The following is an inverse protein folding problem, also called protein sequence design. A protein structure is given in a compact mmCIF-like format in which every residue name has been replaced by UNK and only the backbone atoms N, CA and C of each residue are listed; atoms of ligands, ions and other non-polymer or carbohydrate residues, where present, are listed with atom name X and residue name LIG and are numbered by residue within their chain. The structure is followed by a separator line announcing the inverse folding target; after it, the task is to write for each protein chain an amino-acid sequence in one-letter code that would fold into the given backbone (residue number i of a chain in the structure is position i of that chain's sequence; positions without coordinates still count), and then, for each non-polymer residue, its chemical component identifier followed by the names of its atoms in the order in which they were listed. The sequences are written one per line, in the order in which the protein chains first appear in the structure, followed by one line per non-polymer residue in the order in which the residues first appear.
data_IF_143492076795
#
_entry.id   IF_143492076795
#
_cell.length_a   1.000
_cell.length_b   1.000
_cell.length_c   1.000
_cell.angle_alpha   90.00
_cell.angle_beta   90.00
_cell.angle_gamma   90.00
#
_symmetry.space_group_name_H-M   'P 1'
#
loop_
_entity.id
_entity.type
_entity.pdbx_description
1 polymer ?
#
# COMPACT_ATOMS: atom_id res chain seq x y z
N UNK A 1 -1.73 -19.01 10.94
CA UNK A 1 -2.39 -18.17 9.69
C UNK A 1 -1.70 -18.04 8.52
N UNK A 2 -2.48 -18.35 7.56
CA UNK A 2 -1.21 -18.28 6.04
C UNK A 2 -1.24 -16.78 5.62
N UNK A 3 -0.06 -16.11 5.70
CA UNK A 3 -0.07 -14.89 5.52
C UNK A 3 0.28 -15.34 3.95
N UNK A 4 -0.02 -14.70 3.01
CA UNK A 4 -0.30 -14.83 1.66
C UNK A 4 1.12 -14.25 1.02
N UNK A 5 1.89 -14.52 1.34
CA UNK A 5 3.11 -14.20 0.39
C UNK A 5 2.39 -14.88 -1.02
N UNK A 6 2.66 -14.24 -1.82
CA UNK A 6 2.34 -14.47 -3.21
C UNK A 6 3.60 -15.12 -3.79
N UNK A 7 3.35 -16.70 -3.52
CA UNK A 7 3.79 -17.51 -4.61
C UNK A 7 3.71 -17.20 -5.58
N UNK A 8 4.94 -16.37 -6.78
CA UNK A 8 4.34 -16.30 -8.17
C UNK A 8 4.79 -17.71 -8.72
N UNK A 9 3.80 -18.43 -8.85
CA UNK A 9 3.59 -20.01 -9.49
C UNK A 9 4.57 -19.76 -10.78
N UNK A 10 5.94 -19.78 -11.18
CA UNK A 10 6.62 -20.26 -12.35
C UNK A 10 5.50 -20.91 -13.15
N UNK A 11 4.65 -20.19 -14.27
CA UNK A 11 3.91 -20.15 -14.91
C UNK A 11 4.67 -19.58 -16.37
N UNK A 12 5.38 -20.21 -16.69
CA UNK A 12 6.42 -20.27 -17.99
C UNK A 12 5.62 -19.66 -19.10
N UNK A 13 6.40 -18.64 -19.67
CA UNK A 13 5.62 -17.67 -20.62
C UNK A 13 5.26 -16.07 -20.72
N UNK A 14 6.34 -15.61 -19.65
CA UNK A 14 6.70 -14.20 -20.03
C UNK A 14 7.97 -13.88 -19.67
N UNK A 15 8.54 -12.30 -20.06
CA UNK A 15 9.79 -12.12 -19.76
C UNK A 15 10.50 -12.52 -18.33
N UNK A 16 11.29 -12.87 -18.34
CA UNK A 16 12.01 -13.40 -16.66
C UNK A 16 12.82 -12.16 -16.18
N UNK A 17 12.36 -11.26 -15.66
CA UNK A 17 12.81 -10.31 -14.81
C UNK A 17 14.26 -10.77 -14.32
N UNK A 18 15.22 -10.44 -14.62
CA UNK A 18 16.34 -10.40 -14.78
C UNK A 18 17.52 -9.59 -13.54
N UNK A 19 16.98 -9.24 -12.69
CA UNK A 19 17.39 -8.50 -11.22
C UNK A 19 16.06 -8.97 -10.31
N UNK A 20 16.44 -7.87 -9.19
CA UNK A 20 15.74 -8.01 -8.10
C UNK A 20 14.95 -7.18 -8.12
N UNK A 21 12.89 -7.47 -7.43
CA UNK A 21 11.95 -7.27 -7.56
C UNK A 21 11.25 -6.66 -6.09
N UNK A 22 11.14 -5.37 -5.62
CA UNK A 22 10.01 -5.08 -4.77
C UNK A 22 8.85 -5.87 -5.39
N UNK A 23 8.13 -6.27 -4.08
CA UNK A 23 6.55 -7.26 -4.50
C UNK A 23 5.55 -7.17 -3.68
N UNK A 24 6.04 -6.68 -2.72
CA UNK A 24 5.02 -5.87 -1.79
C UNK A 24 5.67 -4.82 -0.27
N UNK A 25 4.69 -3.84 -0.48
CA UNK A 25 4.36 -2.69 0.72
C UNK A 25 3.36 -2.61 1.24
N UNK A 26 3.98 -2.50 2.62
CA UNK A 26 2.67 -2.60 3.74
C UNK A 26 2.91 -1.11 4.79
N UNK A 27 2.00 -0.24 4.79
CA UNK A 27 2.49 0.92 5.27
C UNK A 27 1.22 0.99 7.06
N UNK A 28 0.67 0.28 6.53
CA UNK A 28 -0.29 0.32 8.36
C UNK A 28 -0.73 -0.98 8.49
N UNK A 29 -1.19 -1.19 9.60
CA UNK A 29 -0.72 -0.36 11.00
C UNK A 29 0.80 -0.21 10.61
N UNK A 30 1.35 0.34 12.02
CA UNK A 30 2.78 0.50 12.31
C UNK A 30 3.16 -0.94 12.19
N UNK A 31 2.86 -1.46 13.03
CA UNK A 31 3.46 -3.09 13.36
C UNK A 31 3.77 -3.83 12.15
N UNK A 32 2.56 -3.73 11.48
CA UNK A 32 2.65 -4.43 9.95
C UNK A 32 3.80 -3.52 8.71
N UNK A 33 4.57 -2.90 9.27
CA UNK A 33 5.34 -2.01 8.17
C UNK A 33 6.50 -2.90 7.00
N UNK A 34 6.40 -2.91 6.44
CA UNK A 34 7.28 -4.21 5.96
C UNK A 34 7.54 -3.75 4.39
N UNK A 35 8.60 -4.37 3.56
CA UNK A 35 8.67 -4.65 2.43
C UNK A 35 9.19 -6.25 2.02
N UNK A 36 9.16 -6.37 0.91
CA UNK A 36 8.98 -8.07 0.14
C UNK A 36 10.14 -7.21 -1.18
N UNK A 37 10.73 -8.51 -0.93
CA UNK A 37 11.51 -8.31 -2.27
C UNK A 37 12.00 -9.74 -2.64
N UNK A 38 11.74 -10.09 -3.68
CA UNK A 38 12.26 -11.18 -4.36
C UNK A 38 13.28 -11.29 -6.18
N UNK A 39 13.90 -12.42 -5.82
CA UNK A 39 14.45 -13.28 -6.54
C UNK A 39 14.33 -13.79 -8.33
N UNK A 40 13.23 -13.71 -8.89
CA UNK A 40 12.99 -14.05 -9.84
C UNK A 40 14.18 -14.61 -10.59
N UNK A 41 15.23 -14.15 -10.64
CA UNK A 41 16.28 -14.78 -11.82
C UNK A 41 16.47 -16.17 -11.37
N UNK A 42 16.90 -16.55 -12.33
CA UNK A 42 18.17 -18.15 -12.32
C UNK A 42 18.73 -18.74 -11.63
N UNK A 43 19.55 -17.23 -10.62
CA UNK A 43 20.89 -17.20 -9.92
C UNK A 43 21.08 -16.84 -8.16
N UNK A 44 21.45 -17.35 -7.43
CA UNK A 44 21.53 -16.92 -6.34
C UNK A 44 22.23 -15.48 -6.28
N UNK A 45 21.62 -14.61 -5.84
CA UNK A 45 22.37 -13.53 -5.80
C UNK A 45 23.02 -12.61 -4.29
N UNK A 46 23.95 -12.14 -4.73
CA UNK A 46 24.62 -11.82 -2.91
C UNK A 46 24.33 -10.16 -2.87
N UNK A 47 24.05 -9.94 -1.66
CA UNK A 47 23.51 -8.54 -1.15
C UNK A 47 24.36 -7.31 -0.46
N UNK A 48 25.36 -8.16 -0.59
CA UNK A 48 26.13 -7.00 -0.02
C UNK A 48 26.42 -5.53 -0.65
N UNK A 49 25.78 -5.40 -1.47
CA UNK A 49 26.17 -4.10 -2.65
C UNK A 49 24.67 -3.89 -2.76
N UNK A 50 23.89 -4.29 -2.40
CA UNK A 50 22.55 -3.69 -2.67
C UNK A 50 22.16 -3.08 -1.35
N UNK A 51 21.15 -1.55 -1.51
CA UNK A 51 20.51 -0.63 -0.68
C UNK A 51 19.41 -0.56 -1.06
N UNK A 52 18.61 -0.29 0.17
CA UNK A 52 17.23 0.12 -0.30
C UNK A 52 16.91 1.53 0.60
N UNK A 53 16.30 2.44 0.14
CA UNK A 53 16.00 3.86 0.28
C UNK A 53 14.42 4.53 -0.18
N UNK A 54 14.65 5.50 0.56
CA UNK A 54 13.38 6.08 0.66
C UNK A 54 13.60 7.15 0.20
N UNK A 55 15.04 8.19 -0.46
CA UNK A 55 14.73 9.53 -1.04
C UNK A 55 15.20 9.27 -2.40
N UNK A 56 14.79 10.17 -3.10
CA UNK A 56 14.62 10.44 -4.43
C UNK A 56 16.17 11.19 -4.98
N UNK A 57 16.84 11.18 -4.45
CA UNK A 57 18.35 12.07 -4.27
C UNK A 57 19.17 10.72 -3.86
N UNK A 58 18.61 9.60 -3.76
CA UNK A 58 19.52 8.58 -3.66
C UNK A 58 21.32 8.38 -4.53
N UNK A 59 21.31 8.61 -5.82
CA UNK A 59 21.73 8.48 -6.58
C UNK A 59 23.21 9.56 -6.51
N UNK A 60 22.87 10.62 -5.18
CA UNK A 60 24.05 11.43 -5.00
C UNK A 60 24.42 10.82 -3.44
N UNK A 61 24.70 9.71 -3.17
CA UNK A 61 24.84 9.20 -1.65
C UNK A 61 26.62 9.42 -1.81
N UNK A 62 27.03 9.64 -3.25
CA UNK A 62 28.53 9.93 -3.23
C UNK A 62 29.18 11.09 -2.56
N UNK A 63 28.23 12.52 -2.86
CA UNK A 63 28.62 13.48 -2.41
C UNK A 63 27.99 14.32 -1.28
N UNK A 64 26.89 13.59 -0.83
CA UNK A 64 26.33 13.38 0.50
C UNK A 64 27.03 12.75 1.36
N UNK A 65 28.18 13.12 2.03
CA UNK A 65 28.36 11.57 3.02
C UNK A 65 27.22 10.50 3.89
N UNK A 66 27.57 10.09 3.60
CA UNK A 66 26.81 8.39 4.57
C UNK A 66 26.36 9.11 6.15
N UNK A 67 27.00 10.35 6.46
CA UNK A 67 26.47 11.16 7.87
C UNK A 67 25.93 12.27 7.49
N UNK A 68 25.65 12.95 6.29
CA UNK A 68 25.06 14.04 6.39
C UNK A 68 23.63 13.89 6.32
N UNK A 69 22.97 14.35 7.58
CA UNK A 69 22.24 14.38 8.09
C UNK A 69 20.69 13.92 7.23
N UNK A 70 20.46 14.35 5.91
CA UNK A 70 19.89 14.21 4.92
C UNK A 70 19.72 12.90 3.71
N UNK A 71 20.55 12.07 3.90
CA UNK A 71 20.48 10.53 3.36
C UNK A 71 21.10 9.60 4.49
N UNK A 72 21.56 10.19 5.37
CA UNK A 72 21.92 8.39 6.66
C UNK A 72 21.07 8.28 6.95
N UNK A 73 19.79 9.06 7.24
CA UNK A 73 18.30 8.78 7.40
C UNK A 73 17.56 7.86 6.54
N UNK A 74 17.36 7.98 5.68
CA UNK A 74 16.77 7.62 4.80
C UNK A 74 17.27 6.10 3.42
N UNK A 75 18.74 5.79 4.00
CA UNK A 75 18.87 4.95 3.35
C UNK A 75 19.66 3.85 3.92
N UNK A 76 19.50 2.68 3.44
CA UNK A 76 20.10 1.03 4.74
C UNK A 76 21.11 0.26 3.46
N UNK A 77 21.80 -0.63 3.73
CA UNK A 77 22.62 -0.97 3.18
C UNK A 77 22.13 -2.75 3.76
N UNK A 78 21.78 -3.63 2.68
CA UNK A 78 21.79 -5.18 3.51
C UNK A 78 23.45 -5.63 3.81
N UNK A 79 23.00 -6.99 4.62
CA UNK A 79 24.30 -7.52 5.50
C UNK A 79 24.58 -8.05 4.18
N UNK A 80 25.47 -8.75 4.13
CA UNK A 80 26.69 -9.39 3.10
C UNK A 80 25.82 -10.79 3.90
N UNK A 81 24.43 -10.88 2.67
CA UNK A 81 23.72 -13.12 2.70
C UNK A 81 23.53 -12.66 1.62
N UNK A 82 23.23 -13.87 0.95
CA UNK A 82 22.53 -14.27 -0.48
C UNK A 82 20.63 -14.60 -0.32
N UNK A 83 20.32 -14.28 -1.68
CA UNK A 83 18.98 -14.36 -1.52
C UNK A 83 19.00 -15.53 -2.98
N UNK A 84 18.63 -16.77 -2.63
CA UNK A 84 18.51 -17.72 -3.64
C UNK A 84 17.81 -17.93 -5.17
N UNK A 85 18.00 -18.11 -5.94
CA UNK A 85 16.70 -18.19 -6.80
C UNK A 85 15.30 -18.97 -7.06
N UNK A 86 14.37 -17.57 -6.82
CA UNK A 86 12.95 -17.76 -6.56
C UNK A 86 12.40 -17.41 -5.32
N UNK A 87 13.75 -17.02 -4.53
CA UNK A 87 13.40 -17.23 -3.06
C UNK A 87 12.60 -15.30 -2.44
N UNK A 88 11.96 -14.98 -1.49
CA UNK A 88 11.26 -13.71 -1.06
C UNK A 88 12.16 -13.85 0.11
N UNK A 89 12.11 -12.80 0.69
CA UNK A 89 12.60 -12.10 1.64
C UNK A 89 11.29 -10.83 2.28
N UNK A 90 11.91 -10.56 3.84
CA UNK A 90 10.99 -9.75 4.20
C UNK A 90 11.68 -9.19 5.04
N UNK A 91 11.57 -7.96 4.75
CA UNK A 91 12.06 -6.57 5.72
C UNK A 91 10.90 -5.91 6.71
N UNK A 92 11.10 -5.80 8.23
CA UNK A 92 9.85 -5.81 9.18
C UNK A 92 10.81 -4.48 9.62
N UNK A 93 9.68 -3.25 10.03
CA UNK A 93 10.11 -1.88 9.94
C UNK A 93 10.11 -1.53 11.80
N UNK A 94 9.31 -3.04 12.11
CA UNK A 94 8.54 -2.56 14.05
C UNK A 94 8.93 -3.56 14.43
N UNK A 95 9.38 -3.73 16.14
CA UNK A 95 9.81 -4.64 16.66
C UNK A 95 8.71 -5.73 17.41
N UNK A 96 7.77 -4.78 17.04
CA UNK A 96 6.14 -5.93 17.95
C UNK A 96 5.39 -6.64 16.42
N UNK A 97 6.50 -6.28 15.02
CA UNK A 97 5.44 -6.85 13.82
C UNK A 97 4.70 -8.46 14.07
N UNK A 98 5.25 -9.17 15.06
CA UNK A 98 4.33 -10.89 15.78
C UNK A 98 3.06 -10.40 16.32
N UNK A 99 2.86 -9.09 16.42
CA UNK A 99 1.54 -8.66 16.71
C UNK A 99 0.37 -8.83 16.11
N UNK A 100 0.73 -7.96 14.62
CA UNK A 100 0.12 -8.33 13.61
C UNK A 100 0.35 -9.53 12.64
N UNK A 101 1.30 -10.08 12.47
CA UNK A 101 1.74 -11.15 11.60
C UNK A 101 1.24 -12.44 12.08
N UNK A 102 1.43 -12.51 13.96
CA UNK A 102 1.35 -13.44 14.66
C UNK A 102 2.65 -14.63 14.63
N UNK A 103 2.93 -14.47 15.73
CA UNK A 103 3.98 -15.47 16.68
C UNK A 103 4.87 -16.54 15.82
N UNK A 104 4.21 -17.34 14.88
CA UNK A 104 4.75 -18.02 13.79
C UNK A 104 5.88 -17.61 12.95
N UNK A 105 5.15 -16.27 12.26
CA UNK A 105 5.98 -15.40 11.95
C UNK A 105 7.44 -15.19 12.03
N UNK A 106 8.00 -14.95 11.06
CA UNK A 106 9.47 -14.77 11.36
C UNK A 106 10.18 -14.07 10.63
N UNK A 107 10.87 -12.71 10.39
CA UNK A 107 10.98 -11.92 9.08
C UNK A 107 12.91 -12.24 9.04
N UNK A 108 12.91 -12.40 7.58
CA UNK A 108 14.16 -12.40 7.29
C UNK A 108 15.58 -10.98 7.46
N UNK A 109 15.05 -9.29 7.38
CA UNK A 109 15.79 -9.00 7.82
C UNK A 109 14.95 -7.67 8.65
N UNK A 110 15.37 -7.34 9.58
CA UNK A 110 15.17 -6.02 10.45
C UNK A 110 15.46 -4.37 10.40
N UNK A 111 14.94 -3.93 10.09
CA UNK A 111 15.17 -2.51 10.41
C UNK A 111 15.47 -1.75 11.56
N UNK A 112 15.19 -2.40 12.98
CA UNK A 112 15.54 -2.40 14.16
C UNK A 112 16.70 -2.92 14.54
N UNK A 113 17.20 -2.46 16.05
CA UNK A 113 18.36 -3.08 16.23
C UNK A 113 19.50 -3.54 15.97
N UNK A 114 20.42 -4.29 16.37
CA UNK A 114 21.91 -4.56 16.19
C UNK A 114 22.32 -6.26 15.91
N UNK A 115 21.43 -6.78 15.59
CA UNK A 115 21.28 -8.02 15.30
C UNK A 115 22.12 -8.60 13.76
N UNK A 116 23.15 -9.36 13.57
CA UNK A 116 23.57 -9.87 12.27
C UNK A 116 22.38 -9.70 11.14
N UNK A 117 21.17 -10.11 11.43
CA UNK A 117 19.86 -9.54 10.34
C UNK A 117 19.64 -8.30 10.27
N UNK A 118 19.91 -7.29 11.12
CA UNK A 118 19.71 -6.20 11.04
C UNK A 118 20.31 -5.20 9.45
N UNK A 119 19.63 -4.75 8.88
CA UNK A 119 20.45 -3.75 7.50
C UNK A 119 21.20 -2.53 8.52
N UNK A 120 21.96 -2.19 7.78
CA UNK A 120 22.92 -0.77 8.45
C UNK A 120 22.38 0.24 7.98
N UNK A 121 21.82 1.10 8.43
CA UNK A 121 21.30 2.25 7.92
C UNK A 121 19.73 2.75 8.55
N UNK A 122 19.07 3.53 7.82
CA UNK A 122 17.78 4.22 8.43
C UNK A 122 16.76 4.47 7.21
N UNK A 123 15.52 3.78 7.41
CA UNK A 123 14.57 4.28 6.19
C UNK A 123 13.44 4.70 7.10
N UNK A 124 12.72 5.62 6.48
CA UNK A 124 11.66 6.54 6.64
C UNK A 124 11.47 7.74 7.64
N UNK A 125 10.86 8.50 7.92
CA UNK A 125 10.45 9.62 8.94
C UNK A 125 11.06 9.34 10.76
N UNK A 126 11.24 10.17 11.04
CA UNK A 126 11.58 9.95 12.80
C UNK A 126 10.53 8.53 13.22
N UNK A 127 11.05 7.73 13.84
CA UNK A 127 11.05 6.31 14.28
C UNK A 127 10.60 5.24 12.94
N UNK A 128 11.35 5.23 11.92
CA UNK A 128 11.72 4.65 11.06
C UNK A 128 10.11 4.14 10.15
N UNK A 129 9.85 5.02 9.74
CA UNK A 129 8.23 5.06 9.63
C UNK A 129 7.91 5.06 7.72
N UNK A 130 7.23 4.39 7.20
CA UNK A 130 6.74 4.75 6.01
C UNK A 130 5.18 5.66 5.87
N UNK A 131 5.80 6.93 4.90
CA UNK A 131 4.44 7.83 4.71
C UNK A 131 3.43 7.11 3.70
N UNK A 132 2.01 7.23 4.30
CA UNK A 132 1.11 6.15 3.58
C UNK A 132 0.48 7.02 2.62
N UNK A 133 0.60 8.93 2.68
CA UNK A 133 0.04 9.49 1.93
C UNK A 133 1.14 9.28 0.43
N UNK A 134 2.26 9.46 0.58
CA UNK A 134 2.85 9.49 -0.64
C UNK A 134 4.88 9.49 -0.04
N UNK A 135 5.20 8.64 -1.09
CA UNK A 135 6.54 8.22 -0.46
C UNK A 135 6.94 7.56 -1.93
N UNK A 136 8.36 6.96 -1.69
CA UNK A 136 8.96 5.62 -2.61
C UNK A 136 10.08 5.18 -1.88
N UNK A 137 9.75 3.78 -2.91
CA UNK A 137 10.70 2.99 -2.17
C UNK A 137 11.65 2.47 -3.57
N UNK A 138 13.03 2.73 -3.22
CA UNK A 138 14.10 2.31 -3.81
C UNK A 138 15.03 1.35 -3.92
N UNK A 139 15.23 0.26 -4.67
CA UNK A 139 16.27 -0.69 -4.67
C UNK A 139 17.40 -0.30 -5.18
N UNK A 140 18.38 -0.54 -5.13
CA UNK A 140 19.67 -0.27 -5.77
C UNK A 140 20.89 -0.46 -5.64
N UNK A 141 22.04 -0.55 -6.52
CA UNK A 141 23.61 -1.21 -6.46
C UNK A 141 24.22 -0.23 -6.28
N UNK A 142 24.97 -0.81 -5.67
CA UNK A 142 26.25 0.52 -5.55
C UNK A 142 27.53 -0.58 -4.63
N UNK A 143 28.52 -0.82 -5.22
CA UNK A 143 29.91 -1.51 -5.23
C UNK A 143 30.82 -0.50 -3.60
N UNK A 144 30.33 0.22 -3.55
CA UNK A 144 31.29 1.77 -2.42
C UNK A 144 32.20 2.56 -3.16
N UNK A 145 32.44 2.61 -5.18
CA UNK A 145 33.38 2.89 -5.48
C UNK A 145 32.93 3.70 -6.86
N UNK A 146 31.90 3.21 -7.75
CA UNK A 146 31.90 3.62 -8.96
C UNK A 146 30.87 4.70 -8.75
N UNK A 147 31.29 5.81 -9.78
CA UNK A 147 30.56 7.03 -9.56
C UNK A 147 28.81 7.06 -10.31
N UNK A 148 28.71 5.74 -10.91
CA UNK A 148 27.28 5.66 -11.30
C UNK A 148 26.40 4.42 -10.19
N UNK A 149 25.53 4.80 -9.59
CA UNK A 149 24.12 4.34 -9.14
C UNK A 149 23.44 3.48 -9.73
N UNK A 150 23.32 2.42 -10.02
CA UNK A 150 22.17 1.13 -10.92
C UNK A 150 20.97 0.90 -9.73
N UNK A 151 19.96 1.42 -10.62
CA UNK A 151 18.81 1.33 -10.19
C UNK A 151 18.35 -0.16 -10.35
N UNK A 152 17.44 -0.75 -9.39
CA UNK A 152 17.04 -2.02 -9.52
C UNK A 152 16.14 -2.30 -9.56
N UNK A 153 14.92 -1.66 -8.35
CA UNK A 153 13.64 -1.78 -8.54
C UNK A 153 13.22 0.11 -7.61
N UNK A 154 12.47 0.30 -7.71
CA UNK A 154 11.57 1.32 -7.07
C UNK A 154 9.96 0.87 -7.19
N UNK A 155 9.14 1.05 -6.32
CA UNK A 155 7.69 1.56 -5.89
C UNK A 155 7.77 2.79 -5.28
N UNK A 156 7.08 3.71 -6.09
CA UNK A 156 6.27 5.10 -5.67
C UNK A 156 5.05 5.03 -5.91
N UNK A 157 4.29 6.15 -4.31
CA UNK A 157 2.88 6.08 -4.85
C UNK A 157 2.61 7.78 -4.04
N UNK A 158 1.54 7.98 -4.49
CA UNK A 158 1.00 9.51 -3.74
C UNK A 158 -0.50 9.65 -4.36
N UNK A 159 -1.02 9.06 -3.04
CA UNK A 159 -2.88 9.59 -2.73
C UNK A 159 -3.11 11.11 -2.94
N UNK A 160 -2.15 11.89 -3.37
CA UNK A 160 -2.47 13.66 -3.44
C UNK A 160 -2.80 13.56 -5.12
N UNK A 161 -3.76 13.86 -5.70
CA UNK A 161 -4.56 14.22 -7.11
C UNK A 161 -3.15 14.56 -7.48
N UNK A 162 -2.90 14.00 -8.84
CA UNK A 162 -1.76 14.46 -10.06
C UNK A 162 -0.77 15.10 -9.47
N UNK A 163 0.04 14.67 -8.37
CA UNK A 163 1.01 15.00 -7.66
C UNK A 163 2.20 14.40 -7.47
N UNK A 164 3.15 13.56 -8.36
CA UNK A 164 4.23 12.84 -8.09
C UNK A 164 4.70 13.73 -7.28
N UNK A 165 4.92 13.65 -6.23
CA UNK A 165 5.78 14.25 -5.36
C UNK A 165 7.51 13.64 -5.20
N UNK A 166 7.58 12.09 -5.36
CA UNK A 166 8.71 11.50 -5.16
C UNK A 166 9.78 11.08 -6.76
N UNK A 167 9.07 11.81 -7.72
CA UNK A 167 9.24 11.10 -9.06
C UNK A 167 11.06 11.52 -9.08
N UNK A 168 11.79 10.60 -9.54
CA UNK A 168 12.84 10.52 -9.63
C UNK A 168 13.68 11.11 -11.38
N UNK A 169 14.44 12.07 -11.51
CA UNK A 169 15.06 12.36 -12.82
C UNK A 169 16.62 12.93 -12.90
N UNK A 170 17.54 11.68 -13.31
CA UNK A 170 18.49 11.95 -13.42
C UNK A 170 19.26 12.88 -15.01
N UNK A 171 17.88 12.83 -15.65
CA UNK A 171 18.35 13.58 -16.90
C UNK A 171 19.36 14.99 -16.94
N UNK A 172 20.36 14.67 -18.06
CA UNK A 172 21.33 15.50 -18.27
C UNK A 172 22.76 15.71 -16.87
N UNK A 173 22.69 15.00 -16.15
CA UNK A 173 23.34 14.20 -15.04
C UNK A 173 24.75 13.88 -15.47
N UNK A 174 25.73 14.41 -15.15
CA UNK A 174 26.77 13.51 -15.86
C UNK A 174 26.88 11.71 -15.76
N UNK A 175 27.32 11.35 -16.56
CA UNK A 175 27.68 9.87 -16.68
C UNK A 175 25.96 8.98 -16.38
N UNK A 176 24.48 9.86 -15.94
CA UNK A 176 23.98 8.58 -16.17
C UNK A 176 23.00 9.12 -17.66
N UNK A 177 22.08 8.17 -18.02
CA UNK A 177 21.27 8.43 -19.09
C UNK A 177 19.89 9.01 -18.62
N UNK A 178 19.32 9.70 -19.57
CA UNK A 178 18.04 10.13 -19.36
C UNK A 178 17.17 9.52 -19.18
N UNK A 179 16.44 9.73 -17.73
CA UNK A 179 15.70 8.91 -17.21
C UNK A 179 13.93 9.79 -17.92
N UNK A 180 13.20 8.75 -17.87
CA UNK A 180 11.78 9.32 -18.07
C UNK A 180 10.93 10.65 -17.46
N UNK A 181 10.97 11.77 -18.09
CA UNK A 181 10.80 12.76 -17.35
C UNK A 181 9.13 12.71 -16.30
N UNK A 182 9.51 13.80 -15.01
CA UNK A 182 8.38 13.68 -14.03
C UNK A 182 7.03 13.57 -14.41
N UNK A 183 6.48 13.99 -15.51
CA UNK A 183 5.39 14.35 -15.62
C UNK A 183 5.10 13.11 -16.74
N UNK A 184 5.59 12.31 -17.15
CA UNK A 184 5.64 11.24 -18.06
C UNK A 184 5.90 9.75 -16.90
N UNK A 185 6.02 10.02 -15.53
CA UNK A 185 6.51 8.67 -14.84
C UNK A 185 4.88 8.84 -14.19
N UNK A 186 4.69 7.58 -14.02
CA UNK A 186 3.48 6.83 -13.41
C UNK A 186 3.79 6.35 -11.84
N UNK A 187 3.22 6.59 -11.20
CA UNK A 187 2.68 6.33 -9.71
C UNK A 187 1.90 5.95 -9.37
N UNK A 188 1.44 5.00 -8.34
CA UNK A 188 0.98 4.45 -7.50
C UNK A 188 -0.45 5.50 -7.28
N UNK A 189 -1.78 6.17 -7.13
CA UNK A 189 -2.36 6.87 -6.67
C UNK A 189 -3.42 6.49 -5.60
N UNK A 190 -3.50 5.10 -5.22
CA UNK A 190 -4.54 4.62 -3.97
C UNK A 190 -3.52 4.26 -2.93
N UNK A 191 -4.65 4.93 -1.88
CA UNK A 191 -4.15 4.68 -0.57
C UNK A 191 -3.92 3.37 0.25
N UNK A 192 -3.34 2.81 0.38
CA UNK A 192 -3.70 1.45 1.32
C UNK A 192 -4.00 1.50 2.43
N UNK A 193 -4.72 0.47 3.15
CA UNK A 193 -5.05 0.59 4.50
C UNK A 193 -4.96 -0.22 5.20
N UNK A 194 -5.05 -0.04 6.74
CA UNK A 194 -4.69 -1.28 7.70
C UNK A 194 -5.03 -2.53 6.68
N UNK A 195 -4.38 -3.86 7.26
CA UNK A 195 -4.70 -5.11 6.70
C UNK A 195 -4.71 -5.46 5.55
N UNK A 196 -4.50 -4.20 4.38
CA UNK A 196 -4.01 -4.28 3.05
C UNK A 196 -2.28 -4.21 2.64
N UNK A 197 -1.97 -4.67 1.59
CA UNK A 197 -0.60 -4.68 1.17
C UNK A 197 -0.72 -3.29 -0.13
N UNK A 198 0.19 -3.11 -0.62
CA UNK A 198 0.51 -2.82 -2.04
C UNK A 198 1.64 -4.31 -2.64
N UNK A 199 1.05 -4.55 -3.80
CA UNK A 199 1.21 -6.15 -4.33
C UNK A 199 1.51 -5.57 -5.80
N UNK A 200 2.74 -6.28 -5.92
CA UNK A 200 3.14 -6.53 -7.85
C UNK A 200 1.87 -7.16 -8.37
N UNK A 201 1.89 -7.28 -9.39
CA UNK A 201 0.80 -8.34 -10.21
C UNK A 201 1.35 -9.57 -10.52
N UNK A 202 2.42 -9.64 -11.08
CA UNK A 202 3.30 -10.49 -11.46
C UNK A 202 4.71 -10.16 -11.78
N UNK A 203 5.70 -10.56 -12.33
CA UNK A 203 6.91 -9.81 -12.41
C UNK A 203 7.75 -9.18 -13.68
N UNK A 204 6.44 -9.15 -14.36
CA UNK A 204 6.42 -7.70 -15.75
C UNK A 204 6.39 -6.49 -14.94
N UNK A 205 7.75 -5.81 -15.62
CA UNK A 205 7.14 -4.42 -14.92
C UNK A 205 6.80 -3.36 -16.30
N UNK A 206 5.33 -2.70 -16.46
CA UNK A 206 4.57 -3.11 -17.29
C UNK A 206 4.82 -1.41 -17.84
N UNK A 207 5.36 -2.10 -19.39
CA UNK A 207 5.83 -0.95 -20.56
C UNK A 207 7.13 -0.22 -19.83
N UNK A 208 7.80 -0.61 -19.59
CA UNK A 208 9.03 -0.43 -19.03
C UNK A 208 10.04 -0.32 -20.08
N UNK A 209 10.79 0.91 -20.15
CA UNK A 209 11.96 0.22 -21.27
C UNK A 209 12.87 0.15 -20.61
N UNK A 210 13.23 -1.14 -21.81
CA UNK A 210 14.49 -2.45 -20.81
C UNK A 210 15.98 -2.24 -21.81
N UNK A 211 15.95 -0.47 -22.41
CA UNK A 211 17.47 -0.46 -22.79
C UNK A 211 17.68 1.01 -22.73
N UNK A 212 19.04 1.63 -22.55
CA UNK A 212 19.23 2.99 -22.45
C UNK A 212 18.75 3.64 -20.98
N UNK A 213 18.80 3.21 -20.32
CA UNK A 213 18.17 4.05 -19.04
C UNK A 213 19.37 3.23 -17.98
N UNK A 214 19.56 3.78 -16.49
CA UNK A 214 20.39 3.55 -15.21
C UNK A 214 20.43 2.36 -14.56
N UNK A 215 19.40 0.98 -15.19
CA UNK A 215 19.24 0.10 -14.65
C UNK A 215 20.03 -0.91 -13.97
N UNK A 216 19.96 -1.63 -13.32
CA UNK A 216 21.40 -2.47 -13.34
C UNK A 216 21.42 -3.96 -14.85
N UNK A 217 20.28 -3.80 -15.18
CA UNK A 217 20.29 -4.49 -16.59
C UNK A 217 20.21 -3.68 -17.91
N UNK A 218 20.15 -1.79 -17.04
CA UNK A 218 20.52 -1.15 -18.86
C UNK A 218 18.45 -0.53 -19.28
N UNK A 219 18.15 -0.74 -18.13
CA UNK A 219 16.66 -0.54 -18.07
C UNK A 219 16.41 0.71 -17.63
N UNK A 220 15.51 1.51 -17.85
CA UNK A 220 14.97 2.82 -17.12
C UNK A 220 13.78 2.55 -16.35
N UNK A 221 14.03 2.03 -15.18
CA UNK A 221 12.88 1.85 -14.44
C UNK A 221 11.69 3.15 -14.24
N UNK A 222 11.67 4.17 -14.18
CA UNK A 222 11.52 5.34 -14.28
C UNK A 222 9.98 5.48 -15.06
N UNK A 223 10.36 4.69 -16.19
CA UNK A 223 9.38 4.17 -17.11
C UNK A 223 8.02 3.27 -16.99
N UNK A 224 8.29 2.45 -16.11
CA UNK A 224 7.06 1.80 -15.92
C UNK A 224 6.09 2.21 -15.52
N UNK A 225 5.10 1.32 -15.74
CA UNK A 225 3.74 1.92 -15.17
C UNK A 225 3.02 1.22 -14.47
N UNK A 226 3.93 2.20 -12.51
CA UNK A 226 3.04 1.52 -11.80
C UNK A 226 1.57 1.07 -11.20
N UNK A 227 0.52 1.93 -12.32
CA UNK A 227 -1.00 1.38 -11.95
C UNK A 227 -1.15 0.17 -12.91
N UNK A 228 -0.53 -0.20 -13.46
CA UNK A 228 -0.56 -1.99 -14.47
C UNK A 228 0.35 -2.94 -13.62
N UNK A 229 1.56 -2.50 -12.97
CA UNK A 229 2.17 -3.13 -12.36
C UNK A 229 1.91 -3.88 -10.99
N UNK A 230 1.22 -3.01 -9.73
CA UNK A 230 0.37 -2.80 -8.74
C UNK A 230 -0.63 -2.91 -8.53
N UNK A 231 -1.33 -3.33 -7.51
CA UNK A 231 -2.50 -3.35 -6.98
C UNK A 231 -2.31 -3.55 -5.37
N UNK A 232 -3.65 -3.11 -5.14
CA UNK A 232 -3.87 -3.18 -3.16
C UNK A 232 -4.31 -4.41 -3.11
N UNK A 233 -4.02 -5.46 -2.31
CA UNK A 233 -4.39 -6.70 -1.68
C UNK A 233 -4.97 -6.70 -0.72
N UNK A 234 -5.38 -7.44 0.04
CA UNK A 234 -6.28 -7.86 1.63
C UNK A 234 -4.76 -9.15 1.69
N UNK A 235 -4.48 -8.72 2.88
CA UNK A 235 -3.69 -9.79 4.07
C UNK A 235 -4.36 -10.72 4.27
N UNK A 236 -5.55 -10.84 4.97
CA UNK A 236 -6.07 -11.90 5.81
C UNK A 236 -7.75 -11.81 4.77
N UNK A 237 -8.43 -12.51 5.29
CA UNK A 237 -9.97 -12.90 5.03
C UNK A 237 -10.61 -11.96 6.50
N UNK A 238 -11.22 -10.32 5.38
CA UNK A 238 -11.93 -9.33 5.78
C UNK A 238 -12.99 -9.70 6.31
N UNK A 239 -13.67 -9.59 7.36
CA UNK A 239 -15.22 -9.60 7.62
C UNK A 239 -16.40 -9.58 9.03
N UNK A 240 -17.37 -9.30 9.07
CA UNK A 240 -17.93 -9.17 10.56
C UNK A 240 -17.53 -10.91 11.25
N UNK A 241 -16.74 -10.68 12.54
CA UNK A 241 -16.38 -11.27 13.25
C UNK A 241 -17.51 -11.92 14.67
N UNK A 242 -18.49 -10.35 14.94
CA UNK A 242 -19.57 -10.75 15.53
C UNK A 242 -20.67 -12.37 15.21
N UNK A 243 -20.77 -13.13 15.70
CA UNK A 243 -21.51 -14.36 15.78
C UNK A 243 -23.22 -13.75 15.79
N UNK A 244 -23.52 -12.84 16.44
CA UNK A 244 -24.61 -12.13 16.70
C UNK A 244 -25.39 -11.11 15.29
N UNK A 245 -24.15 -10.68 14.65
CA UNK A 245 -24.39 -9.79 13.76
C UNK A 245 -25.30 -10.39 12.02
N UNK A 246 -26.11 -9.16 11.61
CA UNK A 246 -26.62 -10.13 10.47
C UNK A 246 -26.09 -10.50 9.27
N UNK A 247 -24.44 -9.44 9.44
CA UNK A 247 -23.31 -10.19 8.27
C UNK A 247 -22.29 -10.54 8.76
N UNK A 248 -22.44 -11.45 10.31
CA UNK A 248 -21.76 -12.74 10.38
C UNK A 248 -20.65 -13.53 9.30
N UNK A 249 -19.57 -13.16 8.95
CA UNK A 249 -18.34 -14.07 8.00
C UNK A 249 -17.72 -14.92 9.10
N UNK A 250 -18.01 -16.27 8.63
CA UNK A 250 -17.49 -17.22 9.34
C UNK A 250 -16.02 -17.74 9.11
N UNK A 251 -15.16 -17.35 8.23
CA UNK A 251 -14.20 -17.57 7.71
C UNK A 251 -13.11 -16.20 7.95
N UNK A 252 -13.70 -14.98 8.47
CA UNK A 252 -12.90 -13.70 8.76
C UNK A 252 -11.96 -14.55 9.77
N UNK A 253 -10.86 -13.72 9.61
CA UNK A 253 -9.15 -13.66 10.59
C UNK A 253 -9.56 -12.33 11.37
N UNK A 254 -10.10 -11.46 10.51
CA UNK A 254 -9.82 -9.68 11.10
C UNK A 254 -11.22 -9.24 11.07
N UNK A 255 -11.89 -8.69 11.91
CA UNK A 255 -12.77 -7.75 12.63
C UNK A 255 -12.45 -6.63 11.78
N UNK A 256 -13.30 -6.26 10.46
CA UNK A 256 -13.29 -5.30 9.27
C UNK A 256 -14.62 -4.13 9.63
N UNK A 257 -14.98 -3.78 11.09
CA UNK A 257 -15.64 -3.23 11.59
C UNK A 257 -17.42 -3.53 10.99
N UNK A 258 -17.38 -4.05 9.86
CA UNK A 258 -18.54 -3.58 9.21
C UNK A 258 -19.82 -4.77 9.97
N UNK A 259 -19.78 -5.09 11.14
CA UNK A 259 -20.94 -5.72 11.87
C UNK A 259 -22.11 -5.04 11.74
N UNK A 260 -23.69 -5.48 11.15
CA UNK A 260 -24.39 -4.93 11.72
C UNK A 260 -25.49 -5.59 11.91
N UNK A 261 -26.87 -4.78 13.28
CA UNK A 261 -27.11 -5.99 13.92
C UNK A 261 -28.97 -5.35 13.59
N UNK A 262 -29.25 -4.67 12.74
CA UNK A 262 -30.83 -4.47 11.84
C UNK A 262 -30.81 -4.31 10.89
N UNK A 263 -31.90 -4.81 10.14
CA UNK A 263 -32.01 -4.84 8.73
C UNK A 263 -33.16 -3.32 8.22
N UNK A 264 -32.65 -2.92 7.03
CA UNK A 264 -33.67 -1.60 6.74
C UNK A 264 -35.12 -2.38 6.92
N UNK A 265 -35.40 -3.28 6.34
CA UNK A 265 -36.58 -4.19 6.81
C UNK A 265 -37.33 -3.98 8.07
N UNK A 266 -36.86 -4.52 8.62
CA UNK A 266 -37.06 -4.30 10.25
C UNK A 266 -36.70 -3.28 10.46
N UNK A 267 -36.77 -2.21 10.42
CA UNK A 267 -36.85 -0.21 10.59
C UNK A 267 -37.83 0.16 10.14
N UNK A 268 -38.46 -0.43 8.95
CA UNK A 268 -39.82 0.10 8.70
C UNK A 268 -40.76 -0.35 9.17
N UNK A 269 -40.95 -2.06 8.99
CA UNK A 269 -41.99 -2.70 9.36
C UNK A 269 -42.23 -2.53 11.16
N UNK A 270 -40.90 -2.79 11.82
CA UNK A 270 -41.51 -2.16 13.66
C UNK A 270 -40.24 -1.39 14.01
N UNK A 271 -40.96 -0.08 13.67
CA UNK A 271 -39.96 1.42 13.84
C UNK A 271 -39.26 1.24 15.47
N UNK A 272 -38.05 1.12 15.86
CA UNK A 272 -38.24 1.69 17.35
C UNK A 272 -37.27 2.55 17.24
N UNK A 273 -38.88 3.76 17.12
CA UNK A 273 -38.80 5.25 17.19
C UNK A 273 -38.03 5.88 18.46
N UNK A 274 -36.86 6.62 18.25
CA UNK A 274 -35.65 7.02 19.56
C UNK A 274 -34.60 6.21 19.81
N UNK A 275 -34.48 4.91 19.35
CA UNK A 275 -33.43 3.25 20.00
C UNK A 275 -32.47 4.23 18.41
N UNK A 276 -31.29 4.07 19.19
CA UNK A 276 -29.83 3.92 18.67
C UNK A 276 -29.49 2.52 17.65
N UNK A 277 -29.72 2.01 16.33
CA UNK A 277 -29.84 1.19 15.80
C UNK A 277 -28.27 0.98 14.64
N UNK A 278 -27.78 -0.07 14.64
CA UNK A 278 -26.48 -0.23 13.68
C UNK A 278 -27.36 -0.65 12.35
N UNK A 279 -26.81 -0.68 11.28
CA UNK A 279 -27.80 -0.74 9.87
C UNK A 279 -26.55 -0.73 8.67
N UNK A 280 -26.46 -1.30 7.93
CA UNK A 280 -26.12 -1.09 6.73
C UNK A 280 -26.41 -1.45 5.09
N UNK A 281 -26.77 -0.70 4.33
CA UNK A 281 -26.86 -0.27 2.78
C UNK A 281 -26.40 0.39 2.20
N UNK A 282 -27.38 0.15 0.56
CA UNK A 282 -26.10 0.62 -0.28
C UNK A 282 -26.52 1.62 -0.80
N UNK A 283 -26.06 2.71 -1.08
CA UNK A 283 -26.18 4.14 -1.01
C UNK A 283 -27.23 4.38 -2.78
N UNK A 284 -28.07 4.89 -2.74
CA UNK A 284 -29.25 4.52 -3.94
C UNK A 284 -29.46 6.44 -4.55
N UNK A 285 -29.86 7.33 -3.18
CA UNK A 285 -29.70 8.92 -3.67
C UNK A 285 -28.84 9.60 -2.67
N UNK A 286 -28.65 11.02 -2.86
CA UNK A 286 -28.10 11.95 -1.92
C UNK A 286 -28.60 12.87 -2.83
N UNK A 287 -29.12 13.97 -1.86
CA UNK A 287 -29.19 15.18 -2.02
C UNK A 287 -29.14 16.29 -0.72
N UNK A 288 -28.76 17.25 -0.73
CA UNK A 288 -28.46 18.11 0.31
C UNK A 288 -29.32 19.85 0.00
N UNK A 289 -30.30 19.80 0.79
CA UNK A 289 -31.30 21.45 1.22
C UNK A 289 -30.00 22.48 1.79
N UNK A 290 -30.69 23.89 0.92
CA UNK A 290 -30.49 25.21 1.03
C UNK A 290 -30.46 25.25 2.98
N UNK A 291 -29.01 25.01 3.56
CA UNK A 291 -29.07 25.40 5.03
C UNK A 291 -29.82 24.33 5.61
N UNK A 292 -30.02 22.45 5.16
CA UNK A 292 -30.60 21.12 5.59
C UNK A 292 -29.22 20.87 6.44
N UNK A 293 -29.57 19.28 6.60
CA UNK A 293 -28.18 18.11 6.98
C UNK A 293 -28.51 17.78 5.23
N UNK A 294 -27.09 16.80 5.27
CA UNK A 294 -26.92 15.97 4.05
C UNK A 294 -28.09 15.12 4.35
N UNK A 295 -29.21 14.25 3.10
CA UNK A 295 -29.60 13.43 2.90
C UNK A 295 -29.01 12.61 2.31
N UNK A 296 -29.12 11.41 2.87
CA UNK A 296 -28.24 10.13 1.95
C UNK A 296 -29.39 9.31 2.17
N UNK A 297 -29.77 8.43 0.99
CA UNK A 297 -30.96 7.07 1.10
C UNK A 297 -30.01 5.95 1.02
N UNK A 298 -30.12 4.82 1.65
CA UNK A 298 -29.72 3.46 1.12
C UNK A 298 -30.87 2.64 1.01
N UNK A 299 -30.06 1.66 0.54
CA UNK A 299 -31.27 0.41 -0.08
C UNK A 299 -30.39 -0.77 0.99
N UNK A 300 -31.82 -1.61 0.65
CA UNK A 300 -31.50 -2.92 1.43
C UNK A 300 -31.03 -3.67 -0.13
N UNK A 301 -29.98 -4.29 0.03
CA UNK A 301 -29.69 -5.00 -1.69
C UNK A 301 -30.39 -6.03 -2.06
N UNK A 302 -31.84 -6.94 -0.72
CA UNK A 302 -32.28 -7.87 -1.43
C UNK A 302 -33.91 -7.70 -1.50
N UNK A 303 -34.17 -6.33 -0.93
CA UNK A 303 -35.48 -6.46 -0.76
C UNK A 303 -35.86 -4.93 -1.18
N UNK A 304 -35.20 -3.75 -1.55
CA UNK A 304 -35.34 -2.88 -2.47
C UNK A 304 -36.38 -1.79 -1.28
N UNK A 305 -36.01 -2.07 0.68
CA UNK A 305 -36.48 -1.20 1.50
C UNK A 305 -35.23 -0.50 1.66
N UNK A 306 -35.61 0.97 1.55
CA UNK A 306 -35.00 2.11 1.70
C UNK A 306 -35.52 2.93 3.36
N UNK A 307 -34.44 3.82 3.67
CA UNK A 307 -34.23 4.63 4.34
C UNK A 307 -33.53 5.93 4.16
N UNK A 308 -34.33 6.98 4.52
CA UNK A 308 -32.70 7.95 4.68
C UNK A 308 -32.40 8.47 5.33
N UNK A 309 -31.03 8.87 5.87
CA UNK A 309 -30.24 9.21 6.47
C UNK A 309 -30.13 10.75 6.60
N UNK A 310 -30.30 11.23 7.61
CA UNK A 310 -30.14 13.06 7.85
C UNK A 310 -28.74 12.97 8.82
N UNK A 311 -27.58 13.46 8.13
CA UNK A 311 -26.41 13.46 8.56
C UNK A 311 -26.54 15.21 8.60
N UNK A 312 -25.82 15.82 9.44
CA UNK A 312 -25.68 16.98 10.28
C UNK A 312 -24.14 17.38 10.00
N UNK A 313 -23.82 18.47 8.77
CA UNK A 313 -22.51 19.64 8.83
C UNK A 313 -21.57 18.99 10.14
N UNK A 314 -21.69 19.10 10.86
CA UNK A 314 -21.22 18.47 12.37
C UNK A 314 -20.56 17.11 12.21
N UNK A 315 -21.52 16.42 11.50
CA UNK A 315 -21.32 15.03 11.64
C UNK A 315 -20.66 14.48 10.40
N UNK A 316 -20.49 15.08 9.48
CA UNK A 316 -20.28 15.12 7.76
C UNK A 316 -18.41 15.24 7.51
N UNK A 317 -17.95 13.97 7.59
CA UNK A 317 -16.57 13.77 7.62
C UNK A 317 -16.00 14.00 5.97
N UNK A 318 -14.44 14.11 6.09
CA UNK A 318 -13.70 13.93 5.06
C UNK A 318 -13.95 12.51 4.21
N UNK A 319 -13.65 11.47 4.78
CA UNK A 319 -14.03 10.07 3.88
C UNK A 319 -16.25 10.19 3.61
N UNK A 320 -16.78 10.84 4.49
CA UNK A 320 -17.82 10.96 3.62
C UNK A 320 -18.35 11.60 2.65
N UNK A 321 -17.19 12.50 2.20
CA UNK A 321 -17.42 14.10 1.40
C UNK A 321 -16.88 13.15 0.30
N UNK A 322 -15.51 12.20 0.15
CA UNK A 322 -15.08 11.93 -0.71
C UNK A 322 -16.00 11.09 -1.24
N UNK A 323 -16.78 10.02 -0.88
CA UNK A 323 -17.48 8.93 -0.90
C UNK A 323 -18.55 9.72 -2.38
N UNK A 324 -19.25 11.08 -2.10
CA UNK A 324 -20.21 11.65 -2.38
C UNK A 324 -19.78 12.58 -3.95
N UNK A 325 -18.31 12.88 -3.91
CA UNK A 325 -17.58 13.81 -5.17
C UNK A 325 -16.88 12.33 -5.72
N UNK A 326 -16.87 11.22 -5.90
CA UNK A 326 -16.40 10.37 -6.61
C UNK A 326 -17.53 9.81 -7.25
N UNK A 327 -18.04 9.71 -8.83
CA UNK A 327 -19.30 9.17 -9.76
C UNK A 327 -18.34 8.06 -10.23
N UNK A 328 -19.63 6.86 -9.95
CA UNK A 328 -20.83 6.92 -9.72
C UNK A 328 -20.85 6.21 -7.87
N UNK A 329 -21.07 7.05 -6.84
CA UNK A 329 -21.02 6.71 -5.44
C UNK A 329 -22.44 5.78 -5.25
N UNK A 330 -23.56 5.49 -6.15
CA UNK A 330 -24.62 5.09 -5.99
C UNK A 330 -24.40 3.38 -6.13
N UNK A 331 -23.26 2.70 -5.53
CA UNK A 331 -22.79 1.16 -5.57
C UNK A 331 -22.31 0.67 -4.21
N UNK A 332 -21.54 2.20 -3.11
CA UNK A 332 -21.47 2.04 -2.02
C UNK A 332 -22.21 1.43 -1.38
N UNK A 333 -21.54 0.63 -0.13
CA UNK A 333 -22.34 -0.22 0.68
C UNK A 333 -21.68 0.60 1.98
N UNK A 334 -22.57 0.68 2.55
CA UNK A 334 -22.08 1.95 4.09
C UNK A 334 -23.04 1.15 4.98
N UNK A 335 -22.14 1.17 6.40
CA UNK A 335 -22.61 0.92 7.52
C UNK A 335 -22.83 2.26 8.39
N UNK A 336 -24.06 2.40 8.85
CA UNK A 336 -24.91 3.43 10.06
C UNK A 336 -24.50 3.06 11.21
N UNK A 337 -24.52 3.91 12.34
CA UNK A 337 -25.27 3.70 13.23
C UNK A 337 -26.12 5.19 13.49
N UNK A 338 -26.83 5.11 14.37
CA UNK A 338 -28.18 6.39 14.49
C UNK A 338 -29.24 6.30 14.85
N UNK A 339 -30.26 7.37 15.31
CA UNK A 339 -31.22 7.17 16.50
C UNK A 339 -32.52 6.91 15.07
N UNK A 340 -33.29 6.40 15.15
CA UNK A 340 -35.04 5.90 14.51
C UNK A 340 -35.24 7.35 14.64
N UNK A 341 -35.95 7.91 14.04
CA UNK A 341 -36.29 9.18 13.97
C UNK A 341 -37.84 8.87 13.18
N UNK A 342 -38.90 9.75 13.65
CA UNK A 342 -40.07 10.15 12.73
C UNK A 342 -40.11 10.74 11.84
N UNK A 343 -40.69 10.63 10.95
CA UNK A 343 -40.63 11.59 9.78
C UNK A 343 -42.01 12.52 9.69
#
# INVERSE_FOLDING_TARGET
MKLIFLLFCTSIFGGQADHLLLTQVITQPDEAESISIHNPTNSTINLRNYYICDDNEYYLIQTNSISSSNISGYTAQFPDMIIDAGETMVIVFNENYQEFFGEDFTADLLMFGSNDNSLNGHIGFGNDKIEETAEIIILFYWDGESELIKDVDYFSWSSLEGINLNGINKSGISNYQDDTSIENQFYYTEKSLSYHAYSRIDMEESTETQVNGNGITGHDETSENLRDSWKIIELFNLGCMNITAINYEINAEVDDGSCYYTTISEIINEPNIGQEIITAGIISDYYKPTNGPHIVTIAENLSGFIIELSIWDTEWTDDLQEIFEGSPFFTHKIKVTGIVGEY
#
